data_IF_254905254085
#
_entry.id   IF_254905254085
#
_cell.length_a   1.000
_cell.length_b   1.000
_cell.length_c   1.000
_cell.angle_alpha   90.00
_cell.angle_beta   90.00
_cell.angle_gamma   90.00
#
_symmetry.space_group_name_H-M   'P 1'
#
loop_
_entity.id
_entity.type
_entity.pdbx_description
1 polymer ?
#
# COMPACT_ATOMS: atom_id res chain seq x y z
N UNK A 1 1.53 0.42 24.70
CA UNK A 1 1.42 1.04 23.43
C UNK A 1 2.91 1.26 23.10
N UNK A 2 3.34 0.92 21.58
CA UNK A 2 4.78 1.56 21.32
C UNK A 2 4.76 3.40 21.25
N UNK A 3 5.59 3.93 21.41
CA UNK A 3 6.12 5.54 21.67
C UNK A 3 5.84 5.82 19.88
N UNK A 4 6.70 4.67 18.80
CA UNK A 4 6.33 5.59 17.54
C UNK A 4 4.90 5.18 16.65
N UNK A 5 4.57 4.40 17.90
CA UNK A 5 2.71 4.26 16.59
C UNK A 5 2.25 5.23 17.38
N UNK A 6 2.43 5.48 18.28
CA UNK A 6 1.59 6.74 19.37
C UNK A 6 2.00 8.22 18.50
N UNK A 7 3.18 8.37 18.13
CA UNK A 7 3.71 9.50 17.05
C UNK A 7 2.86 9.18 15.59
N UNK A 8 2.77 8.26 15.51
CA UNK A 8 2.36 7.97 13.91
C UNK A 8 0.99 8.57 13.91
N UNK A 9 0.11 8.16 14.81
CA UNK A 9 -0.95 7.98 14.91
C UNK A 9 -1.50 9.39 15.24
N UNK A 10 -0.76 10.51 15.98
CA UNK A 10 -1.21 11.93 16.11
C UNK A 10 -0.63 12.48 15.10
N UNK A 11 0.28 12.51 13.77
CA UNK A 11 0.84 12.71 12.67
C UNK A 11 -0.64 12.62 11.90
N UNK A 12 -1.07 11.05 11.75
CA UNK A 12 -1.90 11.11 10.92
C UNK A 12 -3.59 11.48 11.32
N UNK A 13 -3.75 11.42 12.55
CA UNK A 13 -5.04 12.02 13.43
C UNK A 13 -5.03 13.72 13.02
N UNK A 14 -3.74 14.44 13.08
CA UNK A 14 -3.95 15.78 12.95
C UNK A 14 -2.98 16.77 12.00
N UNK A 15 -4.60 16.66 10.67
CA UNK A 15 -3.98 17.43 9.53
C UNK A 15 -3.00 19.08 9.47
N UNK A 16 -2.43 19.62 10.76
CA UNK A 16 -1.47 20.29 10.88
C UNK A 16 -0.33 19.83 11.40
N UNK A 17 -0.13 18.50 12.32
CA UNK A 17 1.21 18.12 12.10
C UNK A 17 1.71 17.77 10.43
N UNK A 18 0.89 17.17 9.69
CA UNK A 18 1.61 16.53 8.50
C UNK A 18 1.72 18.39 7.43
N UNK A 19 1.64 19.31 8.18
CA UNK A 19 2.52 20.61 7.16
C UNK A 19 3.42 21.07 8.13
N UNK A 20 3.62 19.86 9.36
CA UNK A 20 4.89 20.80 10.45
C UNK A 20 6.03 21.14 9.63
N UNK A 21 7.05 21.68 9.62
CA UNK A 21 8.20 22.13 8.88
C UNK A 21 9.60 20.66 9.11
N UNK A 22 10.35 20.58 8.29
CA UNK A 22 11.26 19.40 8.33
C UNK A 22 11.85 19.37 9.69
N UNK A 23 12.28 20.79 10.24
CA UNK A 23 13.37 20.91 11.32
C UNK A 23 12.60 20.96 12.45
N UNK A 24 10.98 20.98 12.67
CA UNK A 24 10.27 20.85 13.50
C UNK A 24 10.11 18.91 13.51
N UNK A 25 9.77 18.69 12.56
CA UNK A 25 9.78 16.95 12.18
C UNK A 25 11.04 16.40 13.05
N UNK A 26 11.35 16.63 12.99
CA UNK A 26 13.56 16.28 13.49
C UNK A 26 13.28 16.53 14.76
N UNK A 27 12.37 17.32 15.24
CA UNK A 27 13.12 17.92 16.86
C UNK A 27 12.07 17.31 17.34
N UNK A 28 10.74 16.85 16.94
CA UNK A 28 9.81 16.05 17.53
C UNK A 28 10.68 14.67 17.44
N UNK A 29 10.76 13.94 16.46
CA UNK A 29 11.77 12.56 16.53
C UNK A 29 12.84 12.44 17.85
N UNK A 30 13.56 13.54 17.14
CA UNK A 30 14.37 13.63 18.69
C UNK A 30 13.89 13.14 20.18
N UNK A 31 12.96 13.61 20.38
CA UNK A 31 12.50 14.06 21.33
C UNK A 31 11.51 13.01 22.10
N UNK A 32 11.06 11.82 20.87
CA UNK A 32 10.63 10.75 21.22
C UNK A 32 12.00 10.01 21.41
N UNK A 33 12.10 9.33 23.13
CA UNK A 33 13.21 8.06 23.19
C UNK A 33 13.12 7.13 22.29
N UNK A 34 12.91 7.00 21.28
CA UNK A 34 13.31 6.17 20.32
C UNK A 34 14.47 4.83 20.42
N UNK A 35 14.23 3.43 20.23
CA UNK A 35 15.77 3.35 19.53
C UNK A 35 16.00 3.40 18.27
N UNK A 36 17.84 3.53 18.40
CA UNK A 36 18.62 4.02 17.17
C UNK A 36 17.95 4.13 15.72
N UNK A 37 17.62 2.54 15.89
CA UNK A 37 17.64 2.06 14.29
C UNK A 37 15.70 2.66 14.12
N UNK A 38 15.09 3.18 14.78
CA UNK A 38 14.13 3.65 14.84
C UNK A 38 13.87 5.15 14.44
N UNK A 39 14.37 5.72 15.04
CA UNK A 39 14.79 7.38 15.11
C UNK A 39 15.46 7.76 13.44
N UNK A 40 16.40 6.54 13.03
CA UNK A 40 16.87 6.69 11.91
C UNK A 40 15.58 6.88 10.99
N UNK A 41 15.20 5.42 10.99
CA UNK A 41 13.68 4.71 9.67
C UNK A 41 13.21 6.38 10.12
N UNK A 42 12.88 6.82 10.99
CA UNK A 42 11.94 7.98 10.68
C UNK A 42 12.45 9.20 10.51
N UNK A 43 13.57 9.51 10.41
CA UNK A 43 14.40 10.56 10.03
C UNK A 43 14.90 10.12 8.61
N UNK A 44 15.09 9.54 8.30
CA UNK A 44 15.49 8.91 6.83
C UNK A 44 13.63 8.84 6.05
N UNK A 45 12.28 8.73 6.43
CA UNK A 45 11.78 8.61 6.02
C UNK A 45 11.42 6.82 5.42
N UNK A 46 12.54 6.16 6.15
CA UNK A 46 12.25 4.70 5.31
C UNK A 46 10.73 3.67 6.14
N UNK A 47 10.08 4.01 5.18
CA UNK A 47 8.61 3.18 5.86
C UNK A 47 9.34 1.54 5.65
N UNK A 48 10.14 0.81 5.21
CA UNK A 48 10.17 0.02 5.23
C UNK A 48 11.24 -0.66 6.50
N UNK A 49 12.19 -0.27 6.32
CA UNK A 49 13.03 -0.20 7.52
C UNK A 49 12.32 -0.37 8.91
N UNK A 50 11.56 0.69 9.08
CA UNK A 50 10.70 1.58 9.90
C UNK A 50 9.60 0.26 10.37
N UNK A 51 8.61 -0.36 8.94
CA UNK A 51 8.24 -1.24 8.97
C UNK A 51 8.68 -2.75 9.68
N UNK A 52 9.70 -2.91 9.25
CA UNK A 52 10.63 -3.93 10.26
C UNK A 52 10.55 -4.28 11.68
N UNK A 53 10.61 -2.77 11.88
CA UNK A 53 11.44 -2.74 13.34
C UNK A 53 9.85 -2.96 13.92
N UNK A 54 8.71 -2.49 13.49
CA UNK A 54 7.45 -2.42 14.30
C UNK A 54 6.84 -3.94 14.11
N UNK A 55 7.42 -5.25 13.19
CA UNK A 55 7.25 -6.05 13.04
C UNK A 55 5.44 -6.29 12.11
N UNK A 56 5.77 -5.05 11.08
CA UNK A 56 4.52 -4.67 9.98
C UNK A 56 4.56 -6.09 8.89
N UNK A 57 3.57 -6.80 8.67
CA UNK A 57 3.27 -7.50 7.51
C UNK A 57 3.77 -6.78 6.29
N UNK A 58 4.45 -7.27 5.42
CA UNK A 58 4.26 -7.15 3.58
C UNK A 58 3.31 -7.14 2.95
N UNK A 59 2.37 -7.89 2.95
CA UNK A 59 1.26 -8.14 2.69
C UNK A 59 -0.03 -8.76 3.64
N UNK A 60 -1.01 -7.80 3.15
CA UNK A 60 -2.36 -8.19 3.50
C UNK A 60 -3.68 -7.73 2.70
N UNK A 61 -3.86 -9.63 2.27
CA UNK A 61 -4.92 -9.69 1.40
C UNK A 61 -6.31 -9.00 1.82
N UNK A 62 -6.93 -8.18 1.31
CA UNK A 62 -8.51 -8.04 2.03
C UNK A 62 -9.42 -8.75 1.15
N UNK A 63 -9.84 -10.02 1.39
CA UNK A 63 -11.23 -10.86 0.56
C UNK A 63 -12.18 -9.89 0.67
N UNK A 64 -13.18 -9.36 -0.07
CA UNK A 64 -14.39 -9.47 0.08
C UNK A 64 -15.15 -10.17 -0.21
N UNK A 65 -15.79 -11.55 0.25
CA UNK A 65 -16.79 -12.45 -0.26
C UNK A 65 -18.31 -11.88 -0.96
N UNK A 66 -18.38 -11.79 -1.52
CA UNK A 66 -19.76 -11.21 -1.98
C UNK A 66 -20.54 -12.62 -2.19
N UNK A 67 -21.91 -12.57 -1.53
CA UNK A 67 -22.70 -13.64 -1.79
C UNK A 67 -22.85 -14.23 -3.31
N UNK A 68 -23.29 -14.85 -3.96
CA UNK A 68 -23.27 -15.44 -4.80
C UNK A 68 -24.47 -14.83 -5.33
N UNK A 69 -25.06 -13.87 -6.11
CA UNK A 69 -26.17 -14.22 -6.72
C UNK A 69 -26.32 -15.38 -7.72
N UNK A 70 -27.06 -15.92 -7.37
CA UNK A 70 -27.51 -16.67 -8.70
C UNK A 70 -28.28 -16.28 -9.89
N UNK A 71 -27.47 -15.41 -10.51
CA UNK A 71 -27.87 -14.75 -12.07
C UNK A 71 -27.29 -15.61 -12.76
N UNK A 72 -28.20 -16.57 -13.34
CA UNK A 72 -27.83 -17.33 -14.59
C UNK A 72 -26.77 -16.73 -15.56
N UNK A 73 -25.58 -16.75 -15.86
CA UNK A 73 -24.53 -16.02 -16.64
C UNK A 73 -25.33 -16.24 -18.37
N UNK A 74 -26.23 -15.40 -19.07
CA UNK A 74 -26.64 -15.72 -20.62
C UNK A 74 -25.29 -15.90 -21.11
N UNK A 75 -24.60 -16.76 -21.96
CA UNK A 75 -23.68 -17.47 -22.63
C UNK A 75 -23.85 -16.35 -23.69
N UNK A 76 -22.41 -15.76 -23.75
CA UNK A 76 -22.38 -14.69 -24.95
C UNK A 76 -22.53 -15.20 -26.26
N UNK A 77 -23.32 -14.21 -26.99
CA UNK A 77 -23.75 -15.63 -28.53
C UNK A 77 -22.58 -15.58 -29.40
N UNK A 78 -22.67 -17.19 -29.19
CA UNK A 78 -21.55 -17.57 -30.56
C UNK A 78 -21.19 -16.74 -31.75
N UNK A 79 -19.66 -15.94 -31.35
CA UNK A 79 -19.86 -15.38 -32.51
C UNK A 79 -18.63 -16.23 -33.71
N UNK A 80 -19.54 -17.20 -34.62
CA UNK A 80 -19.32 -18.11 -35.62
C UNK A 80 -19.09 -17.21 -36.54
N UNK A 81 -17.97 -16.60 -37.44
CA UNK A 81 -18.16 -16.53 -38.98
C UNK A 81 -16.69 -15.86 -38.70
N UNK A 82 -15.70 -16.91 -39.38
CA UNK A 82 -15.40 -16.33 -41.04
C UNK A 82 -13.67 -16.90 -41.01
N UNK A 83 -13.25 -17.81 -41.08
CA UNK A 83 -11.99 -18.40 -41.80
C UNK A 83 -11.76 -16.80 -42.47
N UNK A 84 -10.43 -16.19 -42.54
CA UNK A 84 -9.69 -15.39 -43.95
C UNK A 84 -8.65 -15.85 -43.85
N UNK A 85 -8.52 -17.12 -44.77
CA UNK A 85 -7.27 -17.71 -45.54
C UNK A 85 -6.37 -16.54 -46.04
N UNK A 86 -5.23 -16.41 -45.18
CA UNK A 86 -4.41 -15.28 -46.03
C UNK A 86 -3.34 -16.50 -46.54
N UNK A 87 -2.90 -16.27 -48.09
CA UNK A 87 -2.04 -17.43 -48.90
C UNK A 87 -0.70 -17.07 -49.00
N UNK A 88 -0.06 -18.01 -48.87
CA UNK A 88 1.22 -18.16 -48.89
C UNK A 88 2.39 -17.11 -49.86
N UNK A 89 3.28 -16.24 -49.11
CA UNK A 89 4.20 -15.48 -49.55
C UNK A 89 4.97 -16.40 -51.11
N UNK A 90 5.51 -15.44 -52.02
CA UNK A 90 5.85 -16.01 -53.32
C UNK A 90 7.04 -16.20 -53.18
N UNK A 91 8.06 -17.14 -53.75
CA UNK A 91 9.09 -17.70 -53.81
C UNK A 91 10.17 -16.94 -54.17
#
# INVERSE_FOLDING_TARGET
MSKVIQFLEAMGSNAAMARMSIADYQAAVAALELDEQQRESLLQRDHVALGRTLGARDTLLCLICLPHDDEEKQSPPDQDDREEETPPPPQ
#
